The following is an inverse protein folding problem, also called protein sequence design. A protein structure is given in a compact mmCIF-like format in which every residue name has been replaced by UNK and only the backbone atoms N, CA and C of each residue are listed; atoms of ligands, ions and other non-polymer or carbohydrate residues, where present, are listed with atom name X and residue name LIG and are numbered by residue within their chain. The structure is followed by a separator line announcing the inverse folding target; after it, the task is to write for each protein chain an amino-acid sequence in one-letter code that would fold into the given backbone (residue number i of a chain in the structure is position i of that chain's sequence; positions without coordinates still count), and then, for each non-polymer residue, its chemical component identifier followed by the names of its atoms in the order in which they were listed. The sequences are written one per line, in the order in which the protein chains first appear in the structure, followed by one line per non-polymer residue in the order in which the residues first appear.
data_IF_316970851905
#
_entry.id   IF_316970851905
#
_cell.length_a   1.000
_cell.length_b   1.000
_cell.length_c   1.000
_cell.angle_alpha   90.00
_cell.angle_beta   90.00
_cell.angle_gamma   90.00
#
_symmetry.space_group_name_H-M   'P 1'
#
loop_
_entity.id
_entity.type
_entity.pdbx_description
1 polymer ?
#
# COMPACT_ATOMS: atom_id res chain seq x y z
N UNK A 1 -65.69 -14.69 17.83
CA UNK A 1 -66.61 -15.13 17.08
C UNK A 1 -65.76 -15.94 16.06
N UNK A 2 -65.43 -16.92 15.69
CA UNK A 2 -65.10 -17.73 14.50
C UNK A 2 -65.21 -19.18 14.92
N UNK A 3 -65.83 -19.74 14.03
CA UNK A 3 -66.81 -20.92 14.24
C UNK A 3 -65.99 -21.90 14.05
N UNK A 4 -65.44 -23.01 14.75
CA UNK A 4 -64.62 -23.94 14.16
C UNK A 4 -65.69 -25.32 13.50
N UNK A 5 -64.86 -25.83 12.20
CA UNK A 5 -65.99 -27.04 12.21
C UNK A 5 -65.37 -28.13 12.18
N UNK A 6 -66.37 -28.79 12.84
CA UNK A 6 -66.41 -30.41 13.35
C UNK A 6 -66.43 -31.30 12.32
N UNK A 7 -65.36 -31.91 11.84
CA UNK A 7 -65.90 -33.18 11.70
C UNK A 7 -63.97 -33.94 11.16
N UNK A 8 -64.19 -34.82 11.88
CA UNK A 8 -63.17 -36.14 11.99
C UNK A 8 -62.23 -37.47 12.94
N UNK A 9 -62.60 -37.97 13.42
CA UNK A 9 -61.76 -38.79 14.21
C UNK A 9 -60.72 -39.76 14.00
N UNK A 10 -59.30 -38.87 14.57
CA UNK A 10 -58.45 -39.40 14.25
C UNK A 10 -58.06 -41.15 14.97
N UNK A 11 -58.31 -42.07 14.35
CA UNK A 11 -57.74 -43.21 13.67
C UNK A 11 -56.52 -43.56 14.82
N UNK A 12 -56.50 -44.21 15.95
CA UNK A 12 -55.00 -44.94 16.24
C UNK A 12 -54.80 -45.89 15.58
N UNK A 13 -53.61 -46.68 15.38
CA UNK A 13 -53.10 -47.45 14.83
C UNK A 13 -52.95 -48.60 15.71
N UNK A 14 -53.45 -48.10 16.89
CA UNK A 14 -53.28 -49.54 18.24
C UNK A 14 -54.72 -49.26 18.67
N UNK A 15 -55.65 -50.49 18.37
CA UNK A 15 -56.82 -51.15 18.96
C UNK A 15 -57.12 -50.97 20.48
N UNK A 16 -57.13 -50.03 21.09
CA UNK A 16 -57.94 -49.93 22.51
C UNK A 16 -58.28 -48.85 22.80
N UNK A 17 -59.81 -49.07 23.42
CA UNK A 17 -60.66 -47.12 23.92
C UNK A 17 -59.53 -46.77 25.37
N UNK A 18 -59.65 -45.59 25.04
CA UNK A 18 -59.51 -45.34 26.19
C UNK A 18 -60.92 -44.58 27.16
N UNK A 19 -61.09 -45.39 27.82
CA UNK A 19 -62.71 -44.92 28.45
C UNK A 19 -61.64 -43.94 30.06
N UNK A 20 -62.56 -43.03 30.57
CA UNK A 20 -62.01 -41.80 31.70
C UNK A 20 -61.20 -41.56 32.06
N UNK A 21 -61.10 -40.26 31.93
CA UNK A 21 -60.76 -39.43 33.02
C UNK A 21 -60.23 -38.37 32.96
N UNK A 22 -61.20 -37.11 33.17
CA UNK A 22 -60.78 -35.21 33.08
C UNK A 22 -60.12 -35.42 34.37
N UNK A 23 -58.91 -34.88 34.22
CA UNK A 23 -58.44 -33.62 35.52
C UNK A 23 -58.53 -32.05 35.01
N UNK A 24 -58.78 -31.98 36.05
CA UNK A 24 -59.58 -30.53 36.07
C UNK A 24 -58.13 -29.50 36.60
N UNK A 25 -58.20 -27.92 35.98
CA UNK A 25 -57.13 -27.01 36.05
C UNK A 25 -56.52 -27.00 37.72
N UNK A 26 -55.17 -26.65 38.21
CA UNK A 26 -54.87 -26.44 39.45
C UNK A 26 -53.50 -26.64 39.82
N UNK A 27 -53.06 -26.76 39.89
CA UNK A 27 -51.36 -26.39 40.25
C UNK A 27 -51.11 -27.41 41.72
N UNK A 28 -49.81 -28.18 41.64
CA UNK A 28 -49.39 -28.97 42.67
C UNK A 28 -47.94 -29.06 42.69
N UNK A 29 -47.09 -28.53 43.47
CA UNK A 29 -45.79 -29.23 43.89
C UNK A 29 -45.61 -30.01 44.27
N UNK A 30 -44.40 -30.97 44.29
CA UNK A 30 -44.06 -31.82 44.64
C UNK A 30 -44.57 -33.37 44.76
N UNK A 31 -44.62 -34.01 43.65
CA UNK A 31 -43.71 -35.83 44.06
C UNK A 31 -42.86 -35.55 43.06
N UNK A 32 -41.43 -35.67 43.39
CA UNK A 32 -40.16 -35.77 42.56
C UNK A 32 -40.29 -37.13 41.19
N UNK A 33 -39.39 -36.76 40.10
CA UNK A 33 -39.21 -37.21 38.51
C UNK A 33 -40.18 -36.43 37.96
N UNK A 34 -39.18 -35.41 37.84
CA UNK A 34 -40.04 -34.50 36.21
C UNK A 34 -38.76 -35.07 35.29
N UNK A 35 -39.61 -36.25 34.53
CA UNK A 35 -39.19 -36.31 33.07
C UNK A 35 -39.07 -35.04 32.46
N UNK A 36 -37.91 -34.26 32.15
CA UNK A 36 -38.19 -32.70 31.19
C UNK A 36 -39.08 -33.17 29.77
N UNK A 37 -39.99 -32.87 29.74
CA UNK A 37 -41.13 -32.70 28.40
C UNK A 37 -40.19 -31.56 27.26
N UNK A 38 -39.87 -32.15 26.55
CA UNK A 38 -39.54 -31.82 25.06
C UNK A 38 -38.63 -32.60 23.86
N UNK A 39 -38.92 -33.53 23.72
CA UNK A 39 -38.76 -34.65 22.68
C UNK A 39 -39.39 -34.47 21.53
N UNK A 40 -39.76 -32.95 21.43
CA UNK A 40 -40.83 -33.04 19.43
C UNK A 40 -40.61 -33.02 18.69
N UNK A 41 -39.16 -33.00 18.49
CA UNK A 41 -39.22 -32.97 16.92
C UNK A 41 -38.33 -34.51 16.40
N UNK A 42 -39.44 -35.10 15.63
CA UNK A 42 -39.40 -36.02 15.05
C UNK A 42 -38.04 -36.36 14.58
N UNK A 43 -36.80 -37.36 14.70
CA UNK A 43 -35.86 -37.44 13.94
C UNK A 43 -34.71 -38.40 14.95
N UNK A 44 -34.45 -37.76 16.11
CA UNK A 44 -33.12 -38.02 16.72
C UNK A 44 -33.33 -38.28 18.32
N UNK A 45 -33.46 -39.61 18.80
CA UNK A 45 -33.35 -40.15 20.19
C UNK A 45 -33.79 -41.36 19.83
N UNK A 46 -32.51 -42.31 20.28
CA UNK A 46 -32.48 -44.20 20.59
C UNK A 46 -33.26 -43.95 22.30
N UNK A 47 -34.27 -44.78 22.33
CA UNK A 47 -34.46 -45.52 23.68
C UNK A 47 -34.04 -46.58 23.53
N UNK A 48 -32.78 -46.46 24.56
CA UNK A 48 -33.10 -48.01 24.85
C UNK A 48 -33.52 -48.96 26.23
N UNK A 49 -33.98 -50.01 26.06
CA UNK A 49 -35.01 -50.39 27.27
C UNK A 49 -33.67 -51.37 28.78
N UNK A 50 -34.02 -50.90 29.50
CA UNK A 50 -33.32 -51.72 30.66
C UNK A 50 -34.33 -52.12 30.99
N UNK A 51 -34.56 -53.63 31.65
CA UNK A 51 -35.50 -53.61 32.58
C UNK A 51 -35.20 -53.94 33.93
N UNK A 52 -35.63 -52.91 34.79
CA UNK A 52 -35.19 -52.74 35.67
C UNK A 52 -36.38 -54.58 36.56
N UNK A 53 -35.31 -54.40 38.12
CA UNK A 53 -35.66 -55.97 38.83
C UNK A 53 -36.89 -56.18 39.86
N UNK A 54 -38.08 -55.04 39.10
CA UNK A 54 -39.55 -54.78 40.29
C UNK A 54 -40.18 -54.50 39.10
N UNK A 55 -40.23 -55.14 37.68
CA UNK A 55 -41.52 -54.69 36.72
C UNK A 55 -42.20 -53.52 36.02
N UNK A 56 -41.28 -52.66 36.63
CA UNK A 56 -41.21 -51.02 35.98
C UNK A 56 -40.12 -50.84 35.06
N UNK A 57 -40.99 -50.70 34.01
CA UNK A 57 -40.54 -50.14 32.71
C UNK A 57 -39.39 -48.63 32.95
N UNK A 58 -38.75 -48.37 32.89
CA UNK A 58 -38.07 -47.16 33.12
C UNK A 58 -37.77 -46.68 31.59
N UNK A 59 -38.08 -45.42 30.48
CA UNK A 59 -37.34 -45.05 29.31
C UNK A 59 -36.48 -43.96 30.01
N UNK A 60 -35.01 -44.26 29.46
CA UNK A 60 -33.79 -43.47 29.79
C UNK A 60 -33.70 -42.48 28.59
N UNK A 61 -34.66 -41.62 28.01
CA UNK A 61 -34.27 -40.50 27.11
C UNK A 61 -33.38 -39.58 27.02
N UNK A 62 -32.03 -40.01 26.22
CA UNK A 62 -31.08 -39.36 25.96
C UNK A 62 -31.51 -38.54 24.91
N UNK A 63 -31.47 -36.78 24.80
CA UNK A 63 -31.53 -35.54 24.01
C UNK A 63 -30.04 -35.79 23.34
N UNK A 64 -30.06 -36.33 22.14
CA UNK A 64 -28.93 -35.99 21.04
C UNK A 64 -29.25 -34.64 20.74
N UNK A 65 -28.16 -33.98 21.20
CA UNK A 65 -28.27 -32.16 21.35
C UNK A 65 -28.05 -32.01 19.71
N UNK A 66 -28.56 -30.66 19.11
CA UNK A 66 -28.53 -29.96 18.14
C UNK A 66 -26.92 -30.30 17.43
N UNK A 67 -27.37 -30.61 16.17
CA UNK A 67 -25.68 -30.57 15.44
C UNK A 67 -24.94 -29.26 15.97
N UNK A 68 -23.59 -29.58 16.03
CA UNK A 68 -22.34 -28.55 15.79
C UNK A 68 -22.69 -27.75 15.18
N UNK A 69 -23.22 -26.79 15.10
CA UNK A 69 -23.89 -25.39 14.00
C UNK A 69 -22.24 -24.30 14.03
N UNK A 70 -21.20 -24.74 14.54
CA UNK A 70 -19.75 -24.22 14.09
C UNK A 70 -19.46 -24.18 12.97
N UNK A 71 -19.24 -23.11 12.26
CA UNK A 71 -18.08 -23.00 11.25
C UNK A 71 -16.58 -22.67 11.56
N UNK A 72 -15.76 -22.66 9.98
CA UNK A 72 -14.64 -22.41 10.30
C UNK A 72 -14.66 -20.96 10.16
N UNK A 73 -13.32 -20.31 10.65
CA UNK A 73 -13.06 -18.76 9.93
C UNK A 73 -12.66 -18.98 8.27
N UNK A 74 -13.04 -18.17 7.60
CA UNK A 74 -12.69 -17.71 6.51
C UNK A 74 -11.77 -16.29 6.13
N UNK A 75 -11.96 -16.71 4.72
CA UNK A 75 -11.22 -15.21 4.01
C UNK A 75 -9.65 -14.53 4.97
N UNK A 76 -8.27 -15.14 4.75
CA UNK A 76 -7.52 -15.26 5.91
C UNK A 76 -6.80 -14.67 5.11
N UNK A 77 -6.42 -13.54 5.76
CA UNK A 77 -5.68 -12.53 4.89
C UNK A 77 -4.21 -11.92 5.97
N UNK A 78 -3.45 -11.91 5.29
CA UNK A 78 -2.09 -11.41 6.34
C UNK A 78 -1.35 -10.57 5.21
N UNK A 79 -0.92 -9.40 6.39
CA UNK A 79 -0.30 -8.16 5.32
C UNK A 79 1.17 -7.46 6.34
N UNK A 80 2.50 -7.49 5.82
CA UNK A 80 3.17 -7.08 6.72
C UNK A 80 2.83 -5.84 7.29
N UNK A 81 3.37 -5.16 8.43
CA UNK A 81 2.96 -3.76 8.96
C UNK A 81 4.49 -3.22 9.12
N UNK A 82 5.35 -4.02 9.35
CA UNK A 82 7.24 -3.42 9.81
C UNK A 82 7.86 -4.53 9.56
N UNK A 83 9.21 -4.22 9.76
CA UNK A 83 10.12 -5.67 9.76
C UNK A 83 10.05 -6.57 10.33
N UNK A 84 9.17 -6.42 11.75
CA UNK A 84 8.86 -7.19 12.55
C UNK A 84 7.38 -7.69 12.62
N UNK A 85 6.69 -7.11 12.33
CA UNK A 85 5.00 -7.51 12.98
C UNK A 85 4.38 -7.16 11.51
N UNK A 86 3.10 -7.88 11.33
CA UNK A 86 2.00 -8.31 10.34
C UNK A 86 0.70 -8.21 11.13
N UNK A 87 -0.49 -7.44 10.17
CA UNK A 87 -1.69 -7.48 10.56
C UNK A 87 -2.45 -9.08 9.55
N UNK A 88 -2.62 -9.60 10.70
CA UNK A 88 -3.43 -10.56 10.03
C UNK A 88 -5.10 -10.50 9.85
N UNK A 89 -6.04 -10.26 9.01
CA UNK A 89 -7.20 -10.13 9.01
C UNK A 89 -8.30 -11.58 8.47
N UNK A 90 -9.28 -11.92 8.99
CA UNK A 90 -10.28 -13.13 8.58
C UNK A 90 -11.89 -12.79 8.94
N UNK A 91 -12.54 -13.59 8.48
CA UNK A 91 -13.80 -13.82 8.54
C UNK A 91 -14.36 -14.45 9.76
N UNK A 92 -14.92 -13.86 10.59
CA UNK A 92 -15.12 -15.27 11.96
C UNK A 92 -16.13 -16.10 11.70
N UNK A 93 -16.19 -17.41 12.38
CA UNK A 93 -16.86 -18.37 12.17
C UNK A 93 -17.98 -18.12 13.25
N UNK A 94 -19.12 -19.05 13.14
CA UNK A 94 -20.08 -18.72 13.65
C UNK A 94 -19.93 -19.67 14.92
N UNK A 95 -20.91 -19.53 16.03
CA UNK A 95 -21.09 -20.89 17.12
C UNK A 95 -19.88 -21.21 17.65
N UNK A 96 -19.16 -20.25 18.37
CA UNK A 96 -17.62 -20.28 18.72
C UNK A 96 -17.97 -19.38 19.82
N UNK A 97 -17.14 -19.91 21.57
CA UNK A 97 -17.38 -18.73 22.56
C UNK A 97 -16.10 -17.97 22.29
N UNK A 98 -14.63 -18.52 22.00
CA UNK A 98 -13.85 -18.18 21.87
C UNK A 98 -12.84 -18.45 20.50
N UNK A 99 -11.70 -17.77 20.12
CA UNK A 99 -10.75 -18.13 19.22
C UNK A 99 -9.46 -18.15 19.50
N UNK A 100 -8.96 -19.11 18.90
CA UNK A 100 -7.03 -18.89 19.36
C UNK A 100 -6.45 -18.18 17.46
N UNK A 101 -5.13 -18.15 17.69
CA UNK A 101 -4.00 -18.00 16.77
C UNK A 101 -2.86 -18.19 16.63
N UNK A 102 -2.00 -19.02 16.18
CA UNK A 102 -1.34 -19.48 16.02
C UNK A 102 -0.52 -19.27 15.38
N UNK A 103 1.11 -18.49 14.69
CA UNK A 103 1.76 -18.24 13.62
C UNK A 103 3.04 -18.89 13.86
N UNK A 104 3.95 -19.72 13.75
CA UNK A 104 4.67 -19.94 12.63
C UNK A 104 5.98 -19.83 11.60
N UNK A 105 7.24 -20.18 11.32
CA UNK A 105 7.56 -20.39 10.39
C UNK A 105 7.28 -21.92 9.47
N UNK A 106 7.21 -22.54 10.62
CA UNK A 106 6.77 -24.39 10.20
C UNK A 106 5.56 -23.97 10.14
N UNK A 107 4.99 -24.68 8.85
CA UNK A 107 3.38 -25.39 8.72
C UNK A 107 3.26 -26.60 9.72
N UNK A 108 4.11 -27.73 10.06
CA UNK A 108 3.68 -28.58 10.63
C UNK A 108 3.56 -28.30 12.08
N UNK A 109 4.36 -27.24 13.02
CA UNK A 109 4.02 -26.46 13.78
C UNK A 109 2.66 -26.33 14.32
N UNK A 110 2.35 -25.60 13.03
CA UNK A 110 1.09 -24.77 12.98
C UNK A 110 -0.12 -25.78 13.25
N UNK A 111 -0.19 -26.62 12.27
CA UNK A 111 -0.92 -27.62 12.13
C UNK A 111 -0.83 -28.22 13.21
N UNK A 112 -0.05 -28.45 13.51
CA UNK A 112 0.08 -29.27 15.24
C UNK A 112 -0.07 -28.58 16.53
N UNK A 113 -0.68 -27.02 16.11
CA UNK A 113 -1.17 -26.47 17.53
C UNK A 113 -0.03 -25.51 18.34
N UNK A 114 1.38 -25.83 17.82
CA UNK A 114 2.19 -25.23 18.46
C UNK A 114 2.70 -26.10 19.33
N UNK A 115 2.51 -27.45 19.80
CA UNK A 115 2.62 -28.44 20.89
C UNK A 115 3.94 -28.36 21.64
N UNK A 116 5.01 -28.03 20.69
CA UNK A 116 6.49 -27.95 20.76
C UNK A 116 7.02 -26.13 20.75
N UNK A 117 5.75 -25.53 20.78
CA UNK A 117 5.95 -23.83 20.73
C UNK A 117 5.88 -23.55 19.36
N UNK A 118 5.62 -22.13 19.35
CA UNK A 118 5.20 -21.36 17.98
C UNK A 118 6.12 -20.04 18.36
N UNK A 119 6.55 -19.41 17.20
CA UNK A 119 6.63 -18.13 17.31
C UNK A 119 6.08 -16.58 17.99
N UNK A 120 4.72 -17.28 17.76
CA UNK A 120 2.77 -16.55 18.37
C UNK A 120 1.94 -17.34 18.92
N UNK A 121 1.28 -17.54 19.98
CA UNK A 121 0.12 -18.10 20.26
C UNK A 121 -0.83 -17.23 20.88
N UNK A 122 -2.19 -16.51 20.26
CA UNK A 122 -2.66 -15.85 21.02
C UNK A 122 -3.82 -16.52 21.19
N UNK A 123 -4.50 -16.61 22.19
CA UNK A 123 -5.69 -17.55 23.03
C UNK A 123 -6.77 -16.74 23.86
N UNK A 124 -7.78 -17.44 23.48
CA UNK A 124 -8.90 -17.07 24.05
C UNK A 124 -9.56 -15.51 23.66
N UNK A 125 -9.56 -15.48 22.61
CA UNK A 125 -10.05 -13.88 21.75
C UNK A 125 -11.53 -14.19 21.59
N UNK A 126 -12.17 -12.74 21.77
CA UNK A 126 -13.82 -13.10 21.37
C UNK A 126 -13.84 -13.33 20.25
N UNK A 127 -15.04 -13.93 19.83
CA UNK A 127 -15.41 -15.09 19.07
C UNK A 127 -16.06 -14.44 17.90
N UNK A 128 -15.96 -12.60 18.26
CA UNK A 128 -15.96 -11.99 17.02
C UNK A 128 -15.07 -10.91 16.45
N UNK A 129 -13.67 -11.00 17.04
CA UNK A 129 -12.51 -10.86 16.60
C UNK A 129 -12.24 -11.03 15.13
N UNK A 130 -11.98 -10.33 14.36
CA UNK A 130 -11.94 -10.50 12.68
C UNK A 130 -10.09 -9.64 12.30
N UNK A 131 -9.19 -9.69 13.57
CA UNK A 131 -8.29 -9.23 13.18
C UNK A 131 -6.98 -9.25 14.51
N UNK A 132 -5.60 -8.91 13.74
CA UNK A 132 -5.15 -9.25 15.07
C UNK A 132 -3.67 -8.48 14.46
N UNK A 133 -3.00 -7.99 15.00
CA UNK A 133 -1.59 -7.64 14.93
C UNK A 133 -0.20 -8.29 16.03
N UNK A 134 0.42 -8.68 15.08
CA UNK A 134 0.93 -9.40 15.73
C UNK A 134 1.99 -8.48 16.06
N UNK A 135 2.73 -9.23 17.94
CA UNK A 135 3.99 -8.55 18.64
C UNK A 135 4.85 -8.57 17.44
N UNK A 136 6.34 -7.86 18.13
CA UNK A 136 7.45 -7.80 16.75
C UNK A 136 8.29 -8.92 17.17
N UNK A 137 7.99 -9.92 16.37
CA UNK A 137 7.99 -11.37 16.49
C UNK A 137 8.26 -12.05 14.91
N UNK A 138 8.59 -11.21 13.74
CA UNK A 138 8.60 -11.75 12.50
C UNK A 138 9.84 -11.17 12.39
N UNK A 139 10.78 -12.15 10.83
CA UNK A 139 12.30 -11.69 10.44
C UNK A 139 11.14 -11.53 8.73
N UNK A 140 12.10 -10.04 8.09
CA UNK A 140 12.31 -10.15 7.04
C UNK A 140 12.47 -11.53 6.37
N UNK A 141 11.93 -11.45 4.85
CA UNK A 141 12.19 -12.63 3.97
C UNK A 141 11.87 -14.09 4.73
N UNK A 142 11.24 -14.20 5.39
CA UNK A 142 10.66 -15.42 5.55
C UNK A 142 9.41 -15.94 5.14
N UNK A 143 8.54 -17.24 5.20
CA UNK A 143 7.38 -17.29 4.82
C UNK A 143 6.84 -17.93 6.36
N UNK A 144 5.35 -17.27 6.80
CA UNK A 144 4.54 -17.81 7.71
C UNK A 144 3.88 -18.38 7.51
N UNK A 145 3.63 -19.24 8.42
CA UNK A 145 1.89 -19.82 8.53
C UNK A 145 1.58 -19.12 9.45
N UNK A 146 -0.01 -19.42 9.48
CA UNK A 146 -0.74 -19.16 10.37
C UNK A 146 -2.01 -19.76 10.46
N UNK A 147 -2.58 -19.90 11.78
CA UNK A 147 -4.31 -20.48 12.05
C UNK A 147 -4.93 -20.26 12.53
N UNK A 148 -6.51 -19.72 12.56
CA UNK A 148 -7.05 -19.30 13.48
C UNK A 148 -7.84 -20.43 13.50
N UNK A 149 -8.56 -20.31 14.80
CA UNK A 149 -9.25 -21.52 15.33
C UNK A 149 -10.41 -21.05 16.22
N UNK A 150 -11.28 -21.46 15.53
CA UNK A 150 -12.72 -21.42 16.52
C UNK A 150 -13.05 -22.80 17.81
N UNK A 151 -13.37 -22.05 19.08
CA UNK A 151 -13.26 -23.14 19.99
C UNK A 151 -14.24 -22.65 20.66
N UNK A 152 -15.41 -23.71 21.54
CA UNK A 152 -16.68 -23.48 22.14
C UNK A 152 -16.00 -24.41 23.80
N UNK A 153 -16.20 -23.71 24.49
CA UNK A 153 -15.74 -24.16 26.01
C UNK A 153 -17.67 -24.38 26.83
N UNK A 154 -18.09 -25.26 26.72
CA UNK A 154 -18.69 -25.71 27.95
C UNK A 154 -18.16 -25.67 29.35
N UNK A 155 -18.52 -25.09 30.40
CA UNK A 155 -18.17 -25.32 31.97
C UNK A 155 -18.69 -26.48 32.15
N UNK A 156 -19.52 -27.18 31.88
CA UNK A 156 -20.00 -29.07 32.14
C UNK A 156 -19.16 -29.69 31.20
N UNK A 157 -18.03 -30.36 31.41
CA UNK A 157 -17.60 -31.37 30.71
C UNK A 157 -17.73 -32.42 30.07
N UNK A 158 -19.46 -32.81 29.73
CA UNK A 158 -19.79 -33.44 28.73
C UNK A 158 -20.26 -33.36 27.01
N UNK A 159 -19.78 -32.29 26.77
CA UNK A 159 -19.67 -32.09 25.25
C UNK A 159 -18.65 -31.13 24.34
N UNK A 160 -17.85 -31.88 23.84
CA UNK A 160 -16.75 -31.48 22.77
C UNK A 160 -17.21 -31.58 21.28
N UNK A 161 -17.45 -30.18 20.70
CA UNK A 161 -17.70 -30.12 19.57
C UNK A 161 -16.28 -30.00 19.15
N UNK A 162 -15.83 -30.78 18.06
CA UNK A 162 -14.72 -30.82 17.40
C UNK A 162 -14.12 -29.59 17.12
N UNK A 163 -13.11 -28.96 17.44
CA UNK A 163 -12.15 -27.28 16.42
C UNK A 163 -12.91 -27.41 15.26
N UNK A 164 -12.98 -26.03 14.98
CA UNK A 164 -13.09 -25.45 13.10
C UNK A 164 -12.28 -24.61 13.08
N UNK A 165 -11.31 -24.79 12.06
CA UNK A 165 -10.13 -23.90 11.82
C UNK A 165 -10.14 -23.74 10.14
N UNK A 166 -9.09 -23.00 9.98
CA UNK A 166 -8.54 -22.17 8.57
C UNK A 166 -7.09 -21.81 8.81
N UNK A 167 -6.50 -22.23 7.83
CA UNK A 167 -5.00 -21.84 8.00
C UNK A 167 -4.33 -21.43 6.73
N UNK A 168 -3.38 -20.48 6.98
CA UNK A 168 -2.72 -20.23 5.61
C UNK A 168 -1.44 -19.49 5.53
N UNK A 169 -1.19 -19.09 4.98
CA UNK A 169 0.71 -18.62 4.80
C UNK A 169 0.86 -17.00 3.87
N UNK A 170 1.55 -16.34 4.36
CA UNK A 170 2.10 -15.40 3.65
C UNK A 170 3.72 -15.32 4.12
N UNK A 171 4.47 -14.59 2.89
CA UNK A 171 5.99 -13.91 2.97
C UNK A 171 5.62 -12.47 3.94
N UNK A 172 7.01 -12.56 4.76
CA UNK A 172 6.76 -11.49 5.30
C UNK A 172 8.09 -10.89 5.08
N UNK A 173 7.91 -9.91 4.40
CA UNK A 173 8.51 -8.97 4.00
C UNK A 173 8.72 -7.57 4.50
N UNK A 174 9.85 -7.00 4.72
CA UNK A 174 10.05 -5.60 5.68
C UNK A 174 8.98 -4.77 4.63
N UNK A 175 8.08 -4.41 4.92
CA UNK A 175 7.60 -2.72 3.83
C UNK A 175 9.03 -1.94 4.32
N UNK A 176 8.96 -2.26 2.44
CA UNK A 176 9.52 -0.55 2.27
C UNK A 176 8.47 0.04 2.15
N UNK A 177 7.58 0.09 3.29
CA UNK A 177 6.50 1.74 2.82
C UNK A 177 6.88 2.56 2.30
N UNK A 178 8.28 2.52 2.15
CA UNK A 178 9.05 4.12 2.34
C UNK A 178 9.11 4.34 0.70
N UNK A 179 8.70 5.35 -0.11
CA UNK A 179 8.94 5.82 -1.04
C UNK A 179 10.06 5.74 -1.47
N UNK A 180 11.14 5.48 -2.82
CA UNK A 180 12.39 5.40 -3.40
C UNK A 180 12.18 5.94 -4.80
N UNK A 181 12.81 6.44 -5.14
CA UNK A 181 13.11 7.51 -6.41
C UNK A 181 14.43 7.12 -7.13
N UNK A 182 13.70 6.90 -8.39
CA UNK A 182 15.31 6.61 -9.86
C UNK A 182 15.65 7.31 -10.79
N UNK A 183 16.70 7.01 -10.92
CA UNK A 183 17.04 7.73 -11.85
C UNK A 183 17.56 6.49 -13.07
N UNK A 184 17.41 7.05 -14.07
CA UNK A 184 17.73 6.43 -15.25
C UNK A 184 18.61 7.35 -16.73
N UNK A 185 19.55 6.60 -16.38
CA UNK A 185 21.09 7.18 -17.43
C UNK A 185 21.58 8.36 -16.17
N UNK A 186 22.28 9.86 -16.86
CA UNK A 186 22.44 10.68 -16.36
C UNK A 186 23.60 11.12 -15.14
N UNK A 187 23.53 11.90 -14.47
CA UNK A 187 24.59 11.83 -13.23
C UNK A 187 23.53 12.82 -11.81
N UNK A 188 23.71 12.40 -10.85
CA UNK A 188 22.99 12.86 -9.71
C UNK A 188 24.39 13.65 -9.11
N UNK A 189 23.58 14.63 -8.36
CA UNK A 189 24.49 15.79 -7.68
C UNK A 189 23.70 16.37 -6.82
N UNK A 190 24.44 16.22 -5.14
CA UNK A 190 24.05 17.10 -4.13
C UNK A 190 25.47 17.57 -3.40
N UNK A 191 25.12 19.11 -2.87
CA UNK A 191 26.19 19.62 -2.25
C UNK A 191 25.60 19.41 -0.96
N UNK A 192 24.82 18.54 -0.42
CA UNK A 192 24.44 18.16 0.71
C UNK A 192 24.22 16.16 1.09
N UNK A 193 23.80 15.50 1.46
CA UNK A 193 22.98 14.19 1.86
C UNK A 193 22.28 13.99 0.20
N UNK A 194 22.53 12.92 0.26
CA UNK A 194 21.95 11.83 -0.95
C UNK A 194 21.20 10.79 0.21
N UNK A 195 19.67 11.39 0.21
CA UNK A 195 19.13 9.84 0.89
C UNK A 195 18.13 9.30 -0.01
N UNK A 196 18.48 8.35 0.30
CA UNK A 196 17.38 7.34 -0.89
C UNK A 196 16.86 5.56 -0.27
N UNK A 197 15.79 5.52 0.40
CA UNK A 197 15.96 4.13 0.84
C UNK A 197 15.55 3.17 -0.11
N UNK A 198 16.13 2.15 -1.16
CA UNK A 198 16.33 1.79 -1.99
C UNK A 198 15.62 0.12 -1.14
N UNK A 199 15.07 -0.51 -2.20
CA UNK A 199 14.55 -1.91 -2.08
C UNK A 199 15.70 -2.34 -2.40
N UNK A 200 16.19 -3.97 -1.64
CA UNK A 200 16.70 -4.76 -2.00
C UNK A 200 16.65 -5.29 -3.59
N UNK A 201 17.87 -5.75 -4.06
CA UNK A 201 18.29 -5.75 -5.58
C UNK A 201 17.94 -4.56 -6.52
N UNK A 202 16.92 -3.75 -5.74
CA UNK A 202 17.53 -2.07 -6.38
C UNK A 202 17.98 -1.32 -6.56
N UNK A 203 18.44 -0.19 -7.89
CA UNK A 203 19.42 0.46 -8.05
C UNK A 203 19.10 2.00 -8.01
N UNK A 204 19.61 3.12 -7.40
CA UNK A 204 19.60 4.35 -7.77
C UNK A 204 19.64 4.66 -9.05
N UNK A 205 20.60 4.65 -10.03
CA UNK A 205 20.81 5.02 -11.37
C UNK A 205 20.31 3.56 -12.18
N UNK A 206 19.57 3.48 -12.71
CA UNK A 206 19.48 2.33 -13.79
C UNK A 206 20.16 3.06 -15.57
N UNK A 207 20.64 1.98 -16.08
CA UNK A 207 21.25 2.03 -17.26
C UNK A 207 20.79 2.55 -18.05
N UNK A 208 21.03 3.18 -19.24
CA UNK A 208 20.43 3.55 -20.69
C UNK A 208 19.67 2.09 -21.01
N UNK A 209 19.55 1.98 -22.67
CA UNK A 209 19.54 0.74 -23.45
C UNK A 209 21.00 0.52 -24.07
N UNK A 210 21.67 1.86 -23.68
CA UNK A 210 23.50 0.99 -24.31
C UNK A 210 24.27 0.50 -23.03
N UNK A 211 23.43 0.40 -21.86
CA UNK A 211 24.49 0.25 -20.68
C UNK A 211 24.54 1.10 -20.37
N UNK A 212 25.09 2.56 -20.28
CA UNK A 212 25.31 3.28 -19.68
C UNK A 212 24.66 4.06 -18.60
N UNK A 213 25.48 3.94 -17.90
CA UNK A 213 25.15 4.17 -16.50
C UNK A 213 25.67 5.90 -15.90
N UNK A 214 25.11 6.25 -14.53
CA UNK A 214 25.60 7.40 -14.11
C UNK A 214 26.83 7.38 -13.37
N UNK A 215 26.96 8.70 -12.78
CA UNK A 215 27.76 8.56 -11.51
C UNK A 215 26.80 9.53 -10.48
N UNK A 216 26.72 9.20 -8.94
CA UNK A 216 26.56 10.10 -8.31
C UNK A 216 27.49 10.69 -7.46
N UNK A 217 27.48 12.30 -7.42
CA UNK A 217 27.96 13.44 -6.61
C UNK A 217 27.72 13.79 -5.44
N UNK A 218 28.68 14.12 -3.98
CA UNK A 218 27.50 14.19 -2.80
C UNK A 218 28.85 15.11 -2.46
N UNK A 219 28.33 15.73 -1.71
CA UNK A 219 29.07 17.06 -0.41
C UNK A 219 28.54 16.73 0.96
N UNK A 220 27.56 15.89 1.11
CA UNK A 220 27.42 15.39 2.50
C UNK A 220 27.39 13.59 2.70
N UNK A 221 26.35 12.63 3.16
CA UNK A 221 26.13 11.28 3.32
C UNK A 221 25.91 10.77 1.94
N UNK A 222 25.94 9.31 1.45
CA UNK A 222 24.76 8.60 0.85
C UNK A 222 24.50 7.64 1.32
N UNK A 223 23.33 7.76 1.28
CA UNK A 223 22.26 6.52 1.77
C UNK A 223 21.38 6.01 1.17
N UNK A 224 21.79 4.59 1.17
CA UNK A 224 21.11 3.80 -0.27
C UNK A 224 20.08 2.83 0.47
N UNK A 225 19.85 2.72 1.99
CA UNK A 225 19.06 1.80 2.64
C UNK A 225 19.72 0.29 1.91
N UNK A 226 18.93 -0.57 1.20
CA UNK A 226 19.05 -1.83 0.74
C UNK A 226 19.67 -2.03 -0.25
N UNK A 227 19.60 -0.65 -1.48
CA UNK A 227 19.59 -1.34 -2.55
C UNK A 227 21.51 -0.27 -2.97
N UNK A 228 21.52 -0.38 -4.28
CA UNK A 228 22.99 -0.30 -4.69
C UNK A 228 22.85 1.47 -5.68
N UNK A 229 23.88 1.50 -6.08
CA UNK A 229 24.26 3.38 -7.41
C UNK A 229 23.62 2.56 -8.61
N UNK A 230 23.99 1.30 -8.67
CA UNK A 230 24.27 1.10 -10.08
C UNK A 230 23.67 0.00 -10.67
N UNK A 231 23.20 -0.50 -11.25
CA UNK A 231 22.61 -1.84 -12.04
C UNK A 231 23.32 -2.76 -12.58
N UNK A 232 24.39 -2.27 -13.04
CA UNK A 232 25.49 -2.97 -13.56
C UNK A 232 27.00 -2.74 -12.49
N UNK A 233 26.51 -2.61 -11.20
CA UNK A 233 27.78 -3.14 -9.83
C UNK A 233 29.05 -1.63 -10.26
N UNK A 234 29.06 -1.09 -11.27
CA UNK A 234 30.09 0.13 -11.45
C UNK A 234 30.59 0.86 -10.00
N UNK A 235 29.01 1.45 -9.42
CA UNK A 235 28.81 1.73 -8.38
C UNK A 235 29.49 3.18 -8.56
N UNK A 236 30.05 4.01 -9.07
CA UNK A 236 30.52 5.62 -9.99
C UNK A 236 30.16 6.22 -8.77
N UNK A 237 30.92 6.80 -7.66
CA UNK A 237 30.50 7.92 -6.71
C UNK A 237 31.90 8.98 -6.64
N UNK A 238 31.11 10.03 -6.51
CA UNK A 238 32.52 10.80 -5.95
C UNK A 238 32.05 12.13 -4.97
N UNK A 239 32.59 12.08 -4.03
CA UNK A 239 32.53 12.94 -2.68
C UNK A 239 33.20 14.30 -2.81
N UNK A 240 32.54 15.15 -3.80
CA UNK A 240 32.88 16.50 -3.88
C UNK A 240 31.69 17.47 -3.98
N UNK A 241 32.38 18.45 -4.33
CA UNK A 241 31.38 19.99 -3.95
C UNK A 241 31.56 20.42 -5.59
N UNK A 242 30.09 20.82 -5.55
CA UNK A 242 30.16 21.68 -7.09
C UNK A 242 30.98 22.82 -7.03
N UNK A 243 31.61 23.28 -7.96
CA UNK A 243 32.94 24.18 -8.11
C UNK A 243 32.53 25.46 -9.51
N UNK A 244 31.79 24.65 -9.99
CA UNK A 244 31.21 25.45 -11.42
C UNK A 244 30.15 26.78 -10.94
N UNK A 245 29.79 27.77 -11.78
CA UNK A 245 29.06 28.86 -11.89
C UNK A 245 27.55 28.55 -11.57
N UNK A 246 27.10 28.62 -10.36
CA UNK A 246 25.60 28.59 -9.81
C UNK A 246 24.45 29.18 -11.19
N UNK A 247 23.88 28.77 -12.13
CA UNK A 247 23.45 29.42 -12.91
C UNK A 247 21.83 29.03 -12.92
N UNK A 248 21.47 30.05 -11.75
CA UNK A 248 20.32 30.42 -12.09
C UNK A 248 19.42 31.31 -12.42
N UNK A 249 18.20 31.99 -12.16
CA UNK A 249 17.17 32.99 -12.71
C UNK A 249 18.09 33.89 -13.32
N UNK A 250 18.38 34.61 -12.22
CA UNK A 250 19.21 35.96 -12.72
C UNK A 250 20.43 35.59 -13.48
N UNK A 251 20.98 34.68 -13.59
CA UNK A 251 21.94 34.09 -15.08
C UNK A 251 21.25 34.26 -15.97
N UNK A 252 19.50 33.15 -16.19
CA UNK A 252 19.87 33.15 -17.16
C UNK A 252 18.91 34.46 -17.70
N UNK A 253 18.77 35.19 -16.54
CA UNK A 253 17.09 36.14 -17.47
C UNK A 253 18.49 36.95 -17.84
N UNK A 254 20.04 37.31 -17.19
CA UNK A 254 20.68 37.95 -18.03
C UNK A 254 20.89 37.73 -19.65
N UNK A 255 21.39 36.75 -19.81
CA UNK A 255 21.66 36.23 -20.92
C UNK A 255 20.67 36.07 -21.88
N UNK A 256 19.53 35.69 -21.95
CA UNK A 256 18.08 35.94 -22.81
C UNK A 256 17.74 37.03 -23.28
N UNK A 257 18.03 38.42 -22.09
CA UNK A 257 17.86 39.94 -22.50
C UNK A 257 18.23 40.42 -23.78
N UNK A 258 19.06 39.77 -24.23
CA UNK A 258 20.14 39.86 -25.44
C UNK A 258 19.49 39.40 -26.48
N UNK A 259 18.30 38.64 -26.82
CA UNK A 259 17.70 38.16 -27.59
C UNK A 259 17.01 39.29 -28.53
N UNK A 260 17.13 39.15 -29.96
CA UNK A 260 16.93 40.51 -30.61
C UNK A 260 15.06 40.42 -30.70
N UNK A 261 14.58 38.60 -30.44
CA UNK A 261 13.16 38.61 -30.62
C UNK A 261 12.39 39.00 -29.30
N UNK A 262 12.71 39.71 -28.30
CA UNK A 262 12.71 39.76 -27.24
C UNK A 262 12.38 39.20 -26.28
N UNK A 263 11.38 39.36 -24.89
CA UNK A 263 11.15 38.86 -24.11
C UNK A 263 9.27 39.18 -24.12
N UNK A 264 8.99 37.88 -24.43
CA UNK A 264 7.07 37.91 -24.36
C UNK A 264 6.46 37.92 -22.74
N UNK A 265 5.38 37.71 -23.01
CA UNK A 265 4.59 37.70 -21.09
C UNK A 265 4.08 36.22 -21.56
N UNK A 266 4.39 35.52 -20.23
CA UNK A 266 3.72 34.63 -20.00
C UNK A 266 2.72 34.70 -19.21
N UNK A 267 1.18 33.99 -19.41
CA UNK A 267 -0.10 33.72 -18.69
C UNK A 267 -0.20 32.75 -18.07
N UNK A 268 0.89 31.24 -17.93
CA UNK A 268 0.31 30.48 -17.03
C UNK A 268 0.10 29.18 -18.32
N UNK A 269 -0.46 29.46 -19.68
CA UNK A 269 -0.68 28.60 -20.53
C UNK A 269 0.32 28.26 -21.37
N UNK A 270 0.63 26.90 -22.30
CA UNK A 270 1.95 26.83 -23.02
C UNK A 270 1.45 27.68 -24.23
N UNK A 271 2.83 28.56 -24.54
CA UNK A 271 2.92 29.62 -25.52
C UNK A 271 2.81 28.75 -26.70
N UNK A 272 2.15 29.58 -27.79
CA UNK A 272 1.55 29.29 -29.18
C UNK A 272 2.83 28.97 -29.96
N UNK A 273 4.13 30.01 -29.66
CA UNK A 273 4.91 30.11 -30.23
C UNK A 273 5.97 30.04 -29.50
N UNK A 274 7.22 29.59 -30.16
CA UNK A 274 8.81 29.57 -29.78
C UNK A 274 9.31 30.65 -29.35
N UNK A 275 10.24 30.74 -28.48
CA UNK A 275 10.28 32.35 -27.70
C UNK A 275 10.90 32.46 -26.53
N UNK A 276 11.02 33.16 -25.75
CA UNK A 276 11.52 33.72 -24.10
C UNK A 276 10.36 33.82 -24.38
N UNK A 277 9.68 33.65 -22.72
CA UNK A 277 8.55 33.95 -21.81
C UNK A 277 8.97 34.54 -20.71
N UNK A 278 7.93 35.54 -20.18
CA UNK A 278 8.71 35.99 -18.78
C UNK A 278 6.63 35.68 -18.09
N UNK A 279 6.76 35.13 -17.05
CA UNK A 279 5.66 35.36 -16.18
C UNK A 279 6.68 35.75 -14.91
N UNK A 280 5.46 36.46 -14.38
CA UNK A 280 5.29 37.25 -13.06
C UNK A 280 4.11 36.90 -12.26
N UNK A 281 4.07 36.60 -10.73
CA UNK A 281 2.65 36.41 -10.05
C UNK A 281 1.71 35.48 -10.44
N UNK A 282 2.26 34.35 -10.83
CA UNK A 282 1.15 33.15 -11.76
C UNK A 282 1.84 32.71 -10.20
N UNK A 283 1.22 31.89 -9.53
CA UNK A 283 1.18 30.75 -9.16
C UNK A 283 1.59 29.46 -9.34
N UNK A 284 1.11 29.12 -10.62
CA UNK A 284 0.95 27.85 -11.36
C UNK A 284 0.40 27.98 -12.94
N UNK A 285 0.97 26.56 -13.68
CA UNK A 285 0.78 26.33 -14.97
C UNK A 285 -0.98 26.19 -15.10
N UNK A 286 -1.41 26.60 -16.19
CA UNK A 286 -2.83 25.98 -16.36
C UNK A 286 -3.29 25.74 -17.51
N UNK A 287 -4.62 25.68 -17.85
CA UNK A 287 -4.92 25.39 -19.54
C UNK A 287 -4.69 24.05 -19.56
N UNK A 288 -4.88 23.54 -20.76
CA UNK A 288 -4.71 21.75 -21.18
C UNK A 288 -3.09 21.21 -20.48
N UNK A 289 -3.49 19.69 -20.77
CA UNK A 289 -1.56 19.26 -21.06
C UNK A 289 -0.76 19.53 -21.97
N UNK A 290 0.64 20.06 -21.55
CA UNK A 290 1.18 20.59 -22.49
C UNK A 290 1.93 19.87 -23.56
N UNK A 291 1.65 19.99 -24.78
CA UNK A 291 2.60 19.44 -25.63
C UNK A 291 3.84 20.16 -26.42
N UNK A 292 5.05 19.86 -26.60
CA UNK A 292 6.26 20.82 -27.17
C UNK A 292 6.22 20.00 -28.44
N UNK A 293 6.30 20.28 -29.03
CA UNK A 293 5.96 19.38 -30.67
C UNK A 293 7.78 19.47 -31.15
N UNK A 294 7.84 18.89 -31.88
CA UNK A 294 9.45 18.94 -32.33
C UNK A 294 9.90 20.22 -33.01
N UNK A 295 10.61 20.43 -32.92
CA UNK A 295 11.03 21.90 -33.13
C UNK A 295 10.59 23.48 -33.15
N UNK A 296 9.54 22.97 -31.99
CA UNK A 296 9.30 23.93 -30.32
C UNK A 296 10.15 24.06 -29.72
N UNK A 297 10.67 25.87 -29.73
CA UNK A 297 11.88 26.13 -28.47
C UNK A 297 10.99 27.14 -27.66
N UNK A 298 10.83 26.46 -26.84
CA UNK A 298 10.16 27.71 -25.47
C UNK A 298 11.08 27.78 -24.16
N UNK A 299 11.30 28.52 -23.73
CA UNK A 299 11.73 29.42 -22.63
C UNK A 299 10.54 30.04 -21.21
N UNK A 300 11.35 30.00 -20.43
CA UNK A 300 10.14 30.71 -19.46
C UNK A 300 11.01 30.88 -18.34
N UNK A 301 10.89 31.83 -18.18
CA UNK A 301 11.43 32.65 -17.34
C UNK A 301 10.44 33.32 -16.22
N UNK A 302 10.33 32.69 -14.99
CA UNK A 302 9.19 32.65 -13.90
C UNK A 302 9.83 33.73 -12.63
N UNK A 303 8.91 34.82 -12.35
CA UNK A 303 9.71 35.26 -10.95
C UNK A 303 9.03 34.67 -9.80
N UNK A 304 9.22 34.04 -9.25
CA UNK A 304 8.44 33.62 -7.92
C UNK A 304 8.79 32.09 -7.80
N UNK A 305 7.96 31.81 -7.03
CA UNK A 305 7.62 30.18 -6.69
C UNK A 305 6.09 29.98 -8.00
N UNK A 306 6.54 28.68 -7.96
CA UNK A 306 5.85 27.84 -9.73
C UNK A 306 5.19 26.53 -8.87
N UNK A 307 3.97 26.50 -9.12
CA UNK A 307 3.58 24.99 -9.25
C UNK A 307 3.60 24.43 -10.76
N UNK A 308 3.93 23.20 -11.22
CA UNK A 308 3.61 22.67 -12.22
C UNK A 308 2.51 21.67 -11.96
N UNK A 309 1.53 22.33 -12.93
CA UNK A 309 -0.06 21.74 -12.31
C UNK A 309 -0.81 20.67 -13.36
N UNK A 310 -0.09 20.16 -14.64
CA UNK A 310 -0.38 20.02 -16.05
C UNK A 310 0.36 18.95 -15.97
N UNK A 311 0.04 17.50 -16.80
CA UNK A 311 1.31 17.12 -17.53
C UNK A 311 2.10 17.81 -18.75
N UNK A 312 3.44 17.61 -18.99
CA UNK A 312 3.83 18.05 -19.82
C UNK A 312 5.02 17.44 -20.74
N UNK A 313 4.67 16.94 -21.89
CA UNK A 313 5.53 16.22 -23.01
C UNK A 313 6.31 17.50 -24.16
N UNK A 314 7.53 17.01 -24.23
CA UNK A 314 8.40 17.12 -25.47
C UNK A 314 9.18 16.81 -26.20
N UNK A 315 8.57 16.71 -27.27
CA UNK A 315 8.83 15.92 -28.29
C UNK A 315 10.12 15.81 -28.82
N UNK A 316 10.97 14.29 -29.32
CA UNK A 316 12.30 14.75 -29.67
C UNK A 316 12.49 15.45 -30.59
N UNK A 317 13.43 16.93 -30.36
CA UNK A 317 13.66 18.17 -31.30
C UNK A 317 12.79 19.04 -30.87
N UNK A 318 12.01 18.88 -29.84
CA UNK A 318 11.95 20.12 -29.50
C UNK A 318 11.89 20.63 -28.56
N UNK A 319 11.76 21.57 -27.69
CA UNK A 319 13.05 22.77 -26.09
C UNK A 319 12.23 23.02 -25.25
N UNK A 320 11.89 22.73 -24.17
CA UNK A 320 11.19 23.02 -23.04
C UNK A 320 12.38 23.54 -21.74
N UNK A 321 12.46 24.62 -21.64
CA UNK A 321 13.09 25.09 -20.15
C UNK A 321 11.99 26.73 -19.62
N UNK A 322 11.77 25.93 -18.10
CA UNK A 322 11.18 26.22 -17.32
C UNK A 322 12.62 26.85 -15.99
N UNK A 323 12.65 28.26 -15.90
CA UNK A 323 13.46 28.58 -14.90
C UNK A 323 13.13 30.05 -14.01
N UNK A 324 12.42 29.22 -12.26
CA UNK A 324 11.95 30.14 -12.06
C UNK A 324 13.05 30.76 -10.61
N UNK A 325 13.01 31.44 -10.23
CA UNK A 325 13.56 32.59 -9.37
C UNK A 325 13.10 31.85 -7.78
N UNK A 326 12.25 31.08 -6.99
CA UNK A 326 11.81 30.82 -6.60
C UNK A 326 11.95 28.78 -6.44
N UNK A 327 11.25 28.62 -5.80
CA UNK A 327 10.84 27.09 -5.74
C UNK A 327 9.80 26.65 -6.83
N UNK A 328 9.91 25.23 -7.20
CA UNK A 328 9.18 24.73 -8.63
C UNK A 328 8.52 23.33 -7.40
N UNK A 329 7.14 23.15 -7.68
CA UNK A 329 6.43 22.35 -7.10
C UNK A 329 5.73 21.73 -7.83
N UNK A 330 5.95 20.64 -8.22
CA UNK A 330 5.25 19.75 -9.09
C UNK A 330 3.75 19.02 -8.70
N UNK A 331 2.76 19.07 -9.15
CA UNK A 331 1.59 18.84 -8.29
C UNK A 331 1.47 17.61 -8.05
N UNK A 332 0.16 16.99 -7.25
CA UNK A 332 0.02 15.60 -7.43
C UNK A 332 -0.43 14.58 -8.25
N UNK A 333 -1.26 15.47 -9.35
CA UNK A 333 -1.96 14.85 -10.02
C UNK A 333 -1.00 14.83 -11.16
N UNK A 334 -0.17 15.02 -11.24
CA UNK A 334 0.92 14.90 -12.62
C UNK A 334 1.65 14.17 -13.09
N UNK A 335 1.62 13.06 -13.39
CA UNK A 335 2.05 11.82 -13.75
C UNK A 335 3.39 12.33 -14.92
N UNK A 336 3.63 12.70 -15.61
CA UNK A 336 4.35 13.24 -16.64
C UNK A 336 4.74 14.63 -16.94
N UNK A 337 6.11 14.92 -16.69
CA UNK A 337 7.21 16.11 -16.41
C UNK A 337 8.27 16.24 -17.77
N UNK A 338 8.47 16.48 -18.91
CA UNK A 338 9.57 16.69 -19.71
C UNK A 338 9.80 17.77 -19.83
N UNK A 339 11.58 18.14 -20.02
CA UNK A 339 12.12 19.57 -20.43
C UNK A 339 13.43 19.55 -19.42
N UNK A 340 13.47 20.81 -19.32
CA UNK A 340 14.58 21.57 -18.48
C UNK A 340 14.01 22.32 -17.61
N UNK A 341 14.61 22.05 -16.15
CA UNK A 341 13.65 22.89 -14.79
C UNK A 341 14.96 22.71 -13.88
N UNK A 342 14.62 24.72 -13.83
CA UNK A 342 15.76 24.91 -12.75
C UNK A 342 15.09 25.94 -11.60
N UNK A 343 15.51 25.62 -10.66
CA UNK A 343 15.06 26.53 -9.42
C UNK A 343 16.51 27.01 -8.51
N UNK A 344 15.95 28.47 -8.50
CA UNK A 344 16.80 28.91 -7.63
C UNK A 344 16.64 28.50 -6.36
N UNK A 345 15.56 28.38 -5.78
CA UNK A 345 15.37 27.66 -4.13
C UNK A 345 15.00 25.89 -4.75
N UNK A 346 13.90 25.43 -3.90
CA UNK A 346 13.89 24.37 -4.22
C UNK A 346 12.90 23.40 -5.26
N UNK A 347 13.22 22.54 -5.31
CA UNK A 347 12.04 21.28 -5.91
C UNK A 347 11.42 20.08 -5.28
N UNK A 348 9.93 20.36 -5.32
CA UNK A 348 9.14 19.38 -4.86
C UNK A 348 8.55 18.65 -5.53
N UNK A 349 8.08 17.49 -5.34
CA UNK A 349 7.55 16.36 -6.16
C UNK A 349 5.89 15.90 -5.90
N UNK A 350 5.36 17.28 -4.57
CA UNK A 350 3.95 16.75 -3.96
C UNK A 350 3.98 18.19 -3.60
N UNK A 351 2.76 18.40 -4.09
CA UNK A 351 1.97 19.69 -3.65
C UNK A 351 1.06 19.86 -2.24
N UNK A 352 0.73 18.91 -1.88
CA UNK A 352 0.00 18.19 -0.47
C UNK A 352 0.78 18.11 0.54
N UNK A 353 0.07 18.66 1.59
CA UNK A 353 0.75 18.57 3.26
C UNK A 353 0.55 17.01 3.58
N UNK A 354 0.06 16.39 2.92
CA UNK A 354 -0.47 14.49 3.10
C UNK A 354 0.43 13.95 2.48
N UNK A 355 1.50 14.36 1.31
CA UNK A 355 2.68 13.77 0.43
C UNK A 355 3.89 13.10 1.81
N UNK A 356 4.02 12.36 1.61
CA UNK A 356 5.35 11.30 2.49
C UNK A 356 5.44 11.46 3.87
N UNK A 357 4.09 11.52 4.73
CA UNK A 357 3.46 11.07 5.96
C UNK A 357 3.33 9.58 6.15
N UNK A 358 4.21 8.91 6.69
CA UNK A 358 4.23 7.09 6.82
C UNK A 358 3.15 6.84 7.78
N UNK A 359 1.63 7.64 7.84
CA UNK A 359 0.84 7.44 8.73
C UNK A 359 -0.43 8.02 8.14
N UNK A 360 -0.51 9.07 7.06
CA UNK A 360 -1.43 10.32 6.25
C UNK A 360 -2.00 9.43 4.96
N UNK A 361 -3.52 9.26 5.35
CA UNK A 361 -4.50 8.86 4.09
C UNK A 361 -4.11 9.75 2.74
N UNK A 362 -2.67 9.79 2.42
CA UNK A 362 -2.49 10.68 1.33
C UNK A 362 -2.88 10.26 0.04
N UNK A 363 -3.33 10.93 -1.03
CA UNK A 363 -3.83 10.70 -2.31
C UNK A 363 -3.09 9.37 -2.83
N UNK A 364 -3.63 8.40 -3.50
CA UNK A 364 -2.62 7.28 -4.06
C UNK A 364 -2.08 7.85 -5.04
N UNK A 365 -0.64 8.59 -4.98
CA UNK A 365 0.36 9.25 -5.93
C UNK A 365 0.59 8.32 -7.11
N UNK A 366 0.26 8.31 -8.15
CA UNK A 366 0.77 8.19 -9.21
C UNK A 366 2.28 8.20 -9.04
N UNK A 367 2.85 7.61 -10.24
CA UNK A 367 4.14 7.53 -10.53
C UNK A 367 4.67 8.72 -10.94
N UNK A 368 5.69 9.23 -10.67
CA UNK A 368 6.30 10.71 -11.42
C UNK A 368 6.82 10.24 -12.12
N UNK A 369 6.85 10.21 -13.06
CA UNK A 369 7.97 10.29 -15.03
C UNK A 369 8.60 11.51 -15.30
N UNK A 370 9.36 11.76 -14.98
CA UNK A 370 10.13 13.20 -14.97
C UNK A 370 11.43 13.00 -15.68
N UNK A 371 11.22 13.33 -17.40
CA UNK A 371 12.10 13.22 -18.00
C UNK A 371 12.94 14.35 -18.91
N UNK A 372 14.05 14.91 -18.40
CA UNK A 372 14.99 16.05 -18.33
C UNK A 372 16.12 15.92 -17.61
N UNK A 373 16.39 17.80 -17.36
CA UNK A 373 17.32 17.98 -16.76
C UNK A 373 16.60 19.22 -15.58
N UNK A 374 16.99 18.54 -14.21
CA UNK A 374 16.29 19.29 -12.99
C UNK A 374 17.40 19.83 -12.16
N UNK A 375 17.55 20.97 -12.29
CA UNK A 375 18.46 21.72 -10.51
C UNK A 375 17.37 22.36 -9.70
N UNK A 376 17.85 22.46 -8.69
CA UNK A 376 17.34 22.54 -7.25
C UNK A 376 18.75 23.39 -6.60
N UNK A 377 18.61 24.81 -6.67
CA UNK A 377 20.16 24.97 -5.98
C UNK A 377 19.61 25.03 -4.55
N UNK A 378 18.54 25.24 -3.57
CA UNK A 378 18.55 25.20 -2.14
C UNK A 378 17.97 23.44 -1.84
N UNK A 379 17.90 22.91 -2.72
CA UNK A 379 17.51 21.09 -2.77
C UNK A 379 16.52 20.52 -3.40
N UNK A 380 16.67 19.34 -3.46
CA UNK A 380 15.33 18.49 -4.09
C UNK A 380 14.24 17.57 -2.90
N UNK A 381 13.37 18.32 -2.76
CA UNK A 381 12.91 16.63 -1.52
C UNK A 381 11.50 16.19 -2.71
N UNK A 382 11.82 14.70 -3.06
CA UNK A 382 11.11 14.04 -3.32
C UNK A 382 9.98 12.91 -2.11
N UNK A 383 9.16 13.29 -2.16
CA UNK A 383 7.84 12.94 -1.75
C UNK A 383 6.44 12.63 -2.28
N UNK A 384 6.71 11.83 -3.44
CA UNK A 384 5.72 10.65 -3.48
C UNK A 384 5.56 9.56 -3.17
N UNK A 385 4.34 8.78 -3.06
CA UNK A 385 4.30 7.75 -2.15
C UNK A 385 2.96 7.09 -2.45
N UNK A 386 3.44 5.31 -3.33
CA UNK A 386 2.04 5.07 -3.01
C UNK A 386 1.45 4.47 -2.07
N UNK A 387 1.98 4.63 -1.01
CA UNK A 387 1.14 3.83 0.02
C UNK A 387 0.22 2.40 0.37
N UNK A 388 1.70 2.14 -0.61
CA UNK A 388 1.33 0.14 -0.89
C UNK A 388 1.75 -0.47 -1.38
N UNK A 389 2.31 -1.80 -1.26
CA UNK A 389 3.53 -2.63 -1.82
C UNK A 389 3.97 -1.93 -2.84
N UNK A 390 3.35 -1.84 -3.53
CA UNK A 390 4.02 -1.08 -4.93
C UNK A 390 5.29 -0.14 -4.80
N UNK A 391 5.88 0.07 -3.78
CA UNK A 391 7.00 0.62 -3.46
C UNK A 391 8.31 -0.23 -3.07
N UNK A 392 7.45 -1.44 -3.02
CA UNK A 392 8.73 -2.16 -3.24
C UNK A 392 9.21 -2.73 -4.80
N UNK A 393 7.94 -2.33 -5.68
CA UNK A 393 8.44 -3.12 -7.00
C UNK A 393 8.78 -1.88 -8.01
N UNK A 394 8.69 -0.76 -7.67
CA UNK A 394 8.37 0.40 -8.31
C UNK A 394 8.60 1.49 -7.69
N UNK A 395 9.88 2.67 -8.21
CA UNK A 395 10.39 4.04 -7.63
C UNK A 395 8.76 4.82 -8.09
N UNK A 396 8.70 5.61 -6.82
CA UNK A 396 7.24 6.79 -6.68
C UNK A 396 7.82 7.64 -7.44
N UNK A 397 9.18 8.36 -7.84
CA UNK A 397 9.65 9.11 -8.58
C UNK A 397 10.67 8.39 -9.93
N UNK A 398 10.36 8.46 -10.89
CA UNK A 398 11.53 8.02 -12.15
C UNK A 398 12.03 9.58 -12.87
N UNK A 399 13.19 9.83 -13.04
CA UNK A 399 14.09 10.83 -13.28
C UNK A 399 14.64 10.04 -14.49
N UNK A 400 14.27 10.36 -16.22
CA UNK A 400 14.89 9.91 -17.25
C UNK A 400 15.40 11.02 -17.87
N UNK A 401 17.12 11.12 -17.59
CA UNK A 401 17.71 12.21 -18.25
C UNK A 401 17.64 11.96 -20.33
N UNK A 402 17.30 13.15 -20.57
CA UNK A 402 17.34 13.32 -21.58
C UNK A 402 18.41 14.50 -22.49
N UNK A 403 19.27 13.86 -23.00
CA UNK A 403 20.64 14.72 -23.89
C UNK A 403 20.20 14.78 -25.23
N UNK A 404 18.97 14.92 -25.54
CA UNK A 404 18.67 15.69 -26.89
C UNK A 404 17.71 17.08 -26.08
N UNK A 405 17.93 17.43 -25.40
CA UNK A 405 17.15 18.79 -24.60
C UNK A 405 18.74 19.54 -25.32
N UNK A 406 19.63 19.06 -24.21
CA UNK A 406 20.77 20.10 -24.60
C UNK A 406 21.18 20.52 -26.20
N UNK A 407 21.11 19.38 -27.48
CA UNK A 407 21.19 19.70 -28.51
C UNK A 407 20.31 20.67 -28.87
N UNK A 408 18.79 20.32 -28.71
CA UNK A 408 17.67 21.37 -29.10
C UNK A 408 17.59 22.22 -28.36
N UNK A 409 18.04 23.16 -27.41
CA UNK A 409 18.75 24.03 -26.50
C UNK A 409 18.49 25.52 -27.60
N UNK A 410 17.72 26.59 -26.60
CA UNK A 410 17.41 27.76 -27.25
C UNK A 410 18.84 28.35 -27.83
N UNK A 411 19.30 29.14 -28.96
CA UNK A 411 20.21 29.56 -29.53
C UNK A 411 21.06 30.20 -28.29
N UNK A 412 20.44 30.97 -27.09
CA UNK A 412 21.14 31.83 -26.54
C UNK A 412 21.35 31.03 -25.21
N UNK A 413 20.58 29.62 -25.10
CA UNK A 413 21.44 29.25 -24.30
C UNK A 413 23.14 28.54 -24.17
N UNK A 414 23.11 28.08 -25.55
CA UNK A 414 23.93 27.44 -26.21
C UNK A 414 25.47 29.01 -26.12
N UNK A 415 26.09 28.22 -25.81
CA UNK A 415 27.55 29.01 -25.60
C UNK A 415 28.19 28.54 -26.06
N UNK A 416 29.32 28.91 -26.78
CA UNK A 416 30.43 28.41 -28.11
C UNK A 416 31.12 28.74 -26.85
N UNK A 417 31.91 27.41 -26.87
CA UNK A 417 33.07 27.29 -26.18
C UNK A 417 34.16 27.35 -27.05
N UNK A 418 35.08 28.23 -27.02
CA UNK A 418 35.98 29.29 -27.74
C UNK A 418 37.27 28.84 -27.15
N UNK A 419 38.19 28.11 -27.41
CA UNK A 419 39.36 28.64 -26.89
C UNK A 419 40.30 29.14 -28.09
N UNK A 420 40.80 30.13 -27.47
CA UNK A 420 41.67 31.14 -28.73
C UNK A 420 42.65 30.50 -28.26
N UNK A 421 44.24 30.09 -28.86
CA UNK A 421 45.56 29.98 -28.82
C UNK A 421 46.51 30.91 -30.01
N UNK A 422 47.43 31.39 -29.34
CA UNK A 422 48.28 32.31 -30.45
C UNK A 422 49.31 31.20 -30.75
N UNK A 423 49.23 30.51 -32.30
CA UNK A 423 50.40 29.67 -33.15
C UNK A 423 51.25 30.73 -33.56
N UNK A 424 52.54 30.41 -32.97
CA UNK A 424 53.72 31.01 -33.28
C UNK A 424 53.89 30.97 -34.86
N UNK A 425 54.20 32.04 -35.59
CA UNK A 425 54.16 32.03 -37.05
C UNK A 425 54.83 31.61 -37.62
#
# INVERSE_FOLDING_TARGET
MCRVKKSEPWRCTCGKKAEGLTCPEGTYESCGWSCKKNCRNKGDGSCTKKNGTKGTLCHECVCLGTECVRTAPSNLEAVSLSAEQAQITWTPGTGATSQNLFLDESAAAVEGLCNDGCRLIVQNMEPTVSSYITEPVLEPGKTYYYKIMSLEIYEDNLRECSPRSASASFEHWPLLDRPWWQAAAGNIHAEGTVSNHLPAASYLIASDLWGTGGMVSYGGALDLGAGRISENGLNWRANTSYRGLKTGYGYFRRILQDDPEGIGVWNGEKPEESGIYQGANLGQTSGADWKVAAGEKIVILHEGDLVINQNIEVDRGGFLAIIVSGDITIADGVTEVQGVYVADGKLFTCHSLSCGDSGGLGVENYQLKAEGIFTAWEGVELRRDFNSADNNLHPAELFVYRPDLVVNAHKYLLRPYIDWQEVAP
#
